data_IF_846549276932
#
_entry.id   IF_846549276932
#
_cell.length_a   1.000
_cell.length_b   1.000
_cell.length_c   1.000
_cell.angle_alpha   90.00
_cell.angle_beta   90.00
_cell.angle_gamma   90.00
#
_symmetry.space_group_name_H-M   'P 1'
#
loop_
_entity.id
_entity.type
_entity.pdbx_description
1 polymer ?
#
# COMPACT_ATOMS: atom_id res chain seq x y z
N UNK A 1 -31.49 3.47 -22.49
CA UNK A 1 -30.21 4.00 -22.59
C UNK A 1 -29.72 3.21 -21.62
N UNK A 2 -28.31 2.26 -21.81
CA UNK A 2 -27.33 1.94 -20.91
C UNK A 2 -27.08 2.80 -20.19
N UNK A 3 -27.06 2.88 -18.98
CA UNK A 3 -26.28 3.91 -18.11
C UNK A 3 -24.58 3.89 -18.62
N UNK A 4 -24.27 4.98 -17.95
CA UNK A 4 -22.63 4.91 -18.31
C UNK A 4 -22.09 3.72 -17.66
N UNK A 5 -20.78 3.20 -17.75
CA UNK A 5 -19.85 1.76 -17.77
C UNK A 5 -19.60 1.71 -16.19
N UNK A 6 -19.57 2.83 -15.25
CA UNK A 6 -19.33 3.27 -14.14
C UNK A 6 -19.76 4.18 -13.79
N UNK A 7 -20.70 3.57 -12.30
CA UNK A 7 -21.24 4.73 -11.13
C UNK A 7 -20.67 4.22 -9.73
N UNK A 8 -19.78 5.77 -9.59
CA UNK A 8 -18.85 6.18 -8.35
C UNK A 8 -19.49 5.93 -7.25
N UNK A 9 -21.60 6.26 -7.46
CA UNK A 9 -22.17 5.76 -6.08
C UNK A 9 -22.33 4.66 -5.90
N UNK A 10 -22.36 4.27 -6.60
CA UNK A 10 -22.30 2.22 -6.82
C UNK A 10 -22.06 1.80 -5.37
N UNK A 11 -22.50 0.54 -5.14
CA UNK A 11 -23.12 -0.18 -3.45
C UNK A 11 -21.11 -0.57 -3.38
N UNK A 12 -20.50 -0.57 -2.37
CA UNK A 12 -18.98 -0.71 -2.51
C UNK A 12 -18.79 -2.42 -2.96
N UNK A 13 -19.72 -3.09 -2.93
CA UNK A 13 -19.82 -4.73 -3.00
C UNK A 13 -19.35 -4.91 -4.65
N UNK A 14 -20.20 -4.09 -5.44
CA UNK A 14 -20.15 -4.03 -6.66
C UNK A 14 -18.83 -3.83 -7.69
N UNK A 15 -17.60 -3.76 -6.40
CA UNK A 15 -15.78 -3.40 -7.07
C UNK A 15 -15.54 -2.43 -7.18
N UNK A 16 -14.94 -2.32 -8.40
CA UNK A 16 -13.99 -0.58 -8.91
C UNK A 16 -15.28 -0.33 -9.43
N UNK A 17 -15.60 0.98 -9.49
CA UNK A 17 -16.71 2.13 -10.19
C UNK A 17 -16.57 3.34 -10.35
N UNK A 18 -15.57 3.48 -9.82
CA UNK A 18 -14.59 4.86 -10.63
C UNK A 18 -14.34 4.54 -12.43
N UNK A 19 -14.64 5.86 -12.54
CA UNK A 19 -13.93 6.13 -13.85
C UNK A 19 -12.22 6.43 -14.04
N UNK A 20 -11.70 6.55 -12.92
CA UNK A 20 -10.59 7.22 -12.72
C UNK A 20 -10.18 5.91 -12.86
N UNK A 21 -8.38 5.66 -13.18
CA UNK A 21 -7.38 4.86 -13.20
C UNK A 21 -6.66 5.26 -11.88
N UNK A 22 -5.70 4.35 -11.25
CA UNK A 22 -4.70 4.21 -9.89
C UNK A 22 -4.14 5.84 -9.90
N UNK A 23 -3.51 6.07 -10.92
CA UNK A 23 -2.65 7.41 -10.81
C UNK A 23 -3.29 8.76 -10.84
N UNK A 24 -4.74 8.65 -11.17
CA UNK A 24 -5.40 9.66 -11.07
C UNK A 24 -6.48 10.04 -9.76
N UNK A 25 -6.71 8.58 -8.78
CA UNK A 25 -6.99 8.16 -7.64
C UNK A 25 -5.76 9.01 -6.90
N UNK A 26 -4.64 8.33 -6.97
CA UNK A 26 -3.43 9.11 -6.20
C UNK A 26 -3.53 10.87 -6.26
N UNK A 27 -3.41 11.25 -7.91
CA UNK A 27 -3.42 13.07 -7.89
C UNK A 27 -4.60 13.35 -7.02
N UNK A 28 -5.77 12.87 -7.40
CA UNK A 28 -6.83 13.77 -6.37
C UNK A 28 -6.98 13.40 -5.08
N UNK A 29 -7.27 12.05 -4.73
CA UNK A 29 -6.93 12.12 -3.24
C UNK A 29 -6.13 12.28 -2.68
N UNK A 30 -4.81 12.48 -2.75
CA UNK A 30 -3.70 13.09 -1.93
C UNK A 30 -4.66 13.98 -1.86
N UNK A 31 -4.62 15.56 -2.41
CA UNK A 31 -4.33 17.23 -2.01
C UNK A 31 -5.93 16.58 -1.73
N UNK A 32 -7.25 15.83 -1.68
CA UNK A 32 -8.55 15.88 -0.82
C UNK A 32 -8.20 15.62 0.38
N UNK A 33 -7.54 14.50 0.85
CA UNK A 33 -7.16 14.27 2.06
C UNK A 33 -6.01 14.94 2.87
N UNK A 34 -5.89 15.62 2.35
CA UNK A 34 -4.60 17.14 3.01
C UNK A 34 -5.28 17.76 3.45
N UNK A 35 -6.55 18.98 2.25
CA UNK A 35 -7.37 19.56 2.32
C UNK A 35 -8.20 19.18 3.80
N UNK A 36 -8.49 17.88 4.04
CA UNK A 36 -9.44 17.39 5.20
C UNK A 36 -8.49 17.58 6.52
N UNK A 37 -7.39 16.75 6.16
CA UNK A 37 -5.86 17.04 7.53
C UNK A 37 -6.05 18.62 7.52
N UNK A 38 -5.58 19.39 7.03
CA UNK A 38 -5.61 20.89 7.32
C UNK A 38 -6.60 21.76 7.94
N UNK A 39 -7.75 21.19 7.62
CA UNK A 39 -9.29 21.51 8.24
C UNK A 39 -9.61 20.80 9.74
N UNK A 40 -8.85 19.74 10.01
CA UNK A 40 -9.64 19.34 10.98
C UNK A 40 -8.31 19.37 12.15
N UNK A 41 -7.04 19.18 11.60
CA UNK A 41 -5.87 19.56 12.79
C UNK A 41 -4.97 20.57 12.60
N UNK A 42 -5.38 21.56 11.56
CA UNK A 42 -4.30 22.60 10.94
C UNK A 42 -2.84 22.59 10.37
N UNK A 43 -2.67 21.55 9.94
CA UNK A 43 -1.76 20.92 8.96
C UNK A 43 -1.88 20.14 8.26
N UNK A 44 -1.00 19.79 7.08
CA UNK A 44 -1.23 18.85 6.06
C UNK A 44 -0.41 17.84 6.44
N UNK A 45 -1.32 15.90 6.27
CA UNK A 45 -0.91 15.15 7.26
C UNK A 45 0.84 14.93 7.22
N UNK A 46 1.40 15.14 6.53
CA UNK A 46 2.94 15.03 6.93
C UNK A 46 3.51 15.75 7.98
N UNK A 47 3.37 16.65 8.51
CA UNK A 47 3.51 17.87 9.84
C UNK A 47 2.57 17.31 10.44
N UNK A 48 1.84 16.32 10.83
CA UNK A 48 1.26 15.74 11.98
C UNK A 48 1.85 14.56 12.73
N UNK A 49 1.54 14.55 13.83
CA UNK A 49 2.36 13.78 14.96
C UNK A 49 1.59 12.26 14.56
N UNK A 50 2.00 11.19 15.12
CA UNK A 50 2.12 10.28 14.71
C UNK A 50 0.94 9.31 15.36
N UNK A 51 0.48 9.85 16.38
CA UNK A 51 -1.33 9.54 16.92
C UNK A 51 -2.19 10.58 16.28
N UNK A 52 -2.08 11.81 15.34
CA UNK A 52 -2.92 12.38 14.67
C UNK A 52 -2.83 11.36 13.28
N UNK A 53 -1.86 11.08 12.73
CA UNK A 53 -1.67 10.56 11.36
C UNK A 53 -2.57 9.28 11.47
N UNK A 54 -2.08 8.48 12.44
CA UNK A 54 -3.31 7.02 13.01
C UNK A 54 -4.59 7.54 12.82
N UNK A 55 -4.80 8.56 13.51
CA UNK A 55 -6.15 9.19 13.71
C UNK A 55 -7.21 9.59 12.38
N UNK A 56 -5.95 10.26 11.64
CA UNK A 56 -6.41 10.33 10.58
C UNK A 56 -6.59 9.22 9.03
N UNK A 57 -5.70 8.83 9.25
CA UNK A 57 -5.88 7.43 8.25
C UNK A 57 -7.03 6.57 8.96
N UNK A 58 -7.43 6.56 10.12
CA UNK A 58 -8.55 5.96 10.72
C UNK A 58 -10.21 6.61 9.74
N UNK A 59 -10.08 7.79 9.86
CA UNK A 59 -11.43 8.56 9.51
C UNK A 59 -11.29 8.49 7.83
N UNK A 60 -10.14 7.98 7.42
CA UNK A 60 -10.11 7.59 5.83
C UNK A 60 -10.53 6.35 5.88
N UNK A 61 -10.36 5.80 6.42
CA UNK A 61 -10.35 3.98 6.04
C UNK A 61 -12.02 3.92 6.33
N UNK A 62 -12.29 4.96 7.88
CA UNK A 62 -14.07 4.48 7.84
C UNK A 62 -14.86 5.60 6.70
N UNK A 63 -14.31 5.99 6.03
CA UNK A 63 -15.45 7.37 4.89
C UNK A 63 -15.18 8.16 5.87
N UNK A 64 -14.90 8.62 7.17
CA UNK A 64 -15.72 9.75 7.70
C UNK A 64 -15.16 11.38 6.64
N UNK A 65 -14.22 10.82 6.00
CA UNK A 65 -13.45 12.10 5.30
C UNK A 65 -14.20 12.92 4.03
N UNK A 66 -15.52 12.07 4.11
CA UNK A 66 -16.17 12.87 3.08
C UNK A 66 -15.85 12.53 1.52
N UNK A 67 -14.78 11.90 1.38
CA UNK A 67 -13.82 12.19 0.04
C UNK A 67 -15.74 12.24 -1.23
N UNK A 68 -15.35 12.62 -2.91
CA UNK A 68 -16.01 12.61 -3.57
C UNK A 68 -16.04 10.91 -3.67
N UNK A 69 -17.25 10.42 -4.30
CA UNK A 69 -17.70 9.13 -4.91
C UNK A 69 -16.30 8.61 -5.76
N UNK A 70 -15.93 9.37 -6.51
CA UNK A 70 -14.63 8.95 -7.66
C UNK A 70 -13.41 8.22 -6.37
N UNK A 71 -13.18 8.88 -5.88
CA UNK A 71 -12.11 8.91 -4.76
C UNK A 71 -12.54 7.60 -3.66
N UNK A 72 -13.45 6.87 -2.96
CA UNK A 72 -13.90 6.17 -2.29
C UNK A 72 -13.03 5.20 -2.00
N UNK A 73 -12.60 4.44 -3.16
CA UNK A 73 -11.52 3.87 -2.99
C UNK A 73 -10.01 3.24 -2.90
N UNK A 74 -9.57 5.10 -2.78
CA UNK A 74 -8.22 5.61 -2.62
C UNK A 74 -7.98 4.98 -0.96
N UNK A 75 -8.27 4.86 -0.20
CA UNK A 75 -7.47 4.27 1.14
C UNK A 75 -6.89 2.95 0.79
N UNK A 76 -8.18 1.87 -0.33
CA UNK A 76 -8.19 0.93 -0.14
C UNK A 76 -6.50 0.10 -1.35
N UNK A 77 -6.58 1.15 -2.21
CA UNK A 77 -5.54 1.47 -3.33
C UNK A 77 -3.93 1.63 -2.71
N UNK A 78 -4.42 2.79 -1.53
CA UNK A 78 -3.04 3.18 -0.75
C UNK A 78 -2.51 1.75 0.03
N UNK A 79 -3.40 1.20 0.76
CA UNK A 79 -3.51 0.71 1.72
C UNK A 79 -2.59 -1.04 0.81
N UNK A 80 -3.20 -0.88 -0.40
CA UNK A 80 -2.30 -2.50 -1.06
C UNK A 80 -1.40 -1.85 -1.71
N UNK A 81 -1.14 -0.87 -2.11
CA UNK A 81 0.21 -0.44 -2.71
C UNK A 81 1.27 -0.45 -1.80
N UNK A 82 0.76 -0.22 -0.67
CA UNK A 82 2.03 -0.24 0.51
C UNK A 82 2.26 -1.34 0.77
N UNK A 83 1.57 -2.52 1.04
CA UNK A 83 1.68 -3.72 1.67
C UNK A 83 2.38 -4.18 0.09
N UNK A 84 2.37 -3.91 -1.18
CA UNK A 84 3.11 -4.35 -2.25
C UNK A 84 4.40 -3.71 -2.43
N UNK A 85 4.56 -2.41 -2.27
CA UNK A 85 5.76 -1.63 -2.08
C UNK A 85 6.88 -2.63 -0.72
N UNK A 86 6.03 -3.17 0.29
CA UNK A 86 6.87 -3.62 1.63
C UNK A 86 7.16 -4.78 1.35
N UNK A 87 6.61 -5.95 0.34
CA UNK A 87 6.35 -6.96 0.20
C UNK A 87 7.27 -7.61 -1.20
N UNK A 88 7.09 -6.75 -2.31
CA UNK A 88 7.90 -6.94 -3.63
C UNK A 88 9.53 -6.43 -3.48
N UNK A 89 9.77 -7.41 -4.83
CA UNK A 89 11.11 -7.01 -4.88
C UNK A 89 11.69 -6.31 -4.87
N UNK A 90 12.93 -5.16 -4.63
CA UNK A 90 13.20 -3.83 -4.64
C UNK A 90 13.33 -3.26 -6.20
N UNK A 91 12.99 -4.10 -7.06
CA UNK A 91 13.27 -4.05 -8.55
C UNK A 91 12.38 -3.12 -9.07
N UNK A 92 11.23 -3.07 -8.09
CA UNK A 92 9.69 -2.46 -8.28
C UNK A 92 9.57 -0.83 -8.01
N UNK A 93 11.21 -0.49 -7.16
CA UNK A 93 10.83 0.39 -6.67
C UNK A 93 10.44 0.42 -4.85
N UNK A 94 9.86 -0.38 -4.56
CA UNK A 94 9.60 -1.01 -2.86
C UNK A 94 10.45 -1.20 -2.66
N UNK A 95 10.76 -1.77 -1.05
CA UNK A 95 11.66 -2.73 -0.25
C UNK A 95 13.31 -2.21 -0.46
N UNK A 96 13.34 -1.17 -0.50
CA UNK A 96 14.83 -0.47 -0.36
C UNK A 96 15.68 -1.46 -0.34
N UNK A 97 16.47 -2.26 -0.47
CA UNK A 97 17.95 -2.97 -0.32
C UNK A 97 17.13 -4.13 0.55
N UNK A 98 16.24 -4.57 0.36
CA UNK A 98 15.31 -5.85 0.83
C UNK A 98 14.88 -5.75 2.43
N UNK A 99 15.38 -4.54 2.82
CA UNK A 99 15.19 -4.12 4.46
C UNK A 99 13.87 -4.92 5.04
N UNK A 100 12.96 -4.50 4.41
CA UNK A 100 11.72 -5.41 4.63
C UNK A 100 11.70 -6.63 4.62
N UNK A 101 12.37 -7.24 4.09
CA UNK A 101 12.39 -9.01 4.26
C UNK A 101 13.60 -9.28 4.89
N UNK A 102 14.15 -8.36 5.40
CA UNK A 102 15.15 -8.72 6.57
C UNK A 102 14.23 -8.64 8.09
N UNK A 103 14.11 -7.75 7.92
CA UNK A 103 13.03 -6.91 9.44
C UNK A 103 12.12 -9.03 9.53
N UNK A 104 11.55 -8.69 8.72
CA UNK A 104 10.49 -10.11 8.74
C UNK A 104 10.76 -11.10 8.88
N UNK A 105 12.31 -11.66 8.38
CA UNK A 105 12.93 -12.89 8.14
C UNK A 105 12.78 -13.54 7.34
N UNK A 106 12.48 -13.02 5.83
CA UNK A 106 11.82 -13.96 4.86
C UNK A 106 13.14 -13.95 4.25
N UNK A 107 13.47 -15.61 4.12
CA UNK A 107 14.34 -16.70 3.24
C UNK A 107 13.77 -17.18 2.29
N UNK A 108 14.18 -17.19 1.05
CA UNK A 108 15.96 -16.78 0.48
C UNK A 108 16.13 -15.17 -0.25
N UNK A 109 14.83 -15.19 -0.76
CA UNK A 109 14.22 -13.78 -1.07
C UNK A 109 14.23 -14.55 -2.60
N UNK A 110 13.81 -14.31 -3.64
CA UNK A 110 14.30 -14.95 -5.03
C UNK A 110 15.15 -16.21 -5.34
N UNK A 111 15.45 -16.48 -4.38
CA UNK A 111 16.97 -17.44 -4.54
C UNK A 111 16.56 -18.87 -5.28
N UNK A 112 16.98 -18.92 -6.66
CA UNK A 112 16.64 -20.59 -7.33
C UNK A 112 16.84 -21.64 -6.68
N UNK A 113 17.80 -22.29 -5.42
CA UNK A 113 17.27 -23.15 -4.90
C UNK A 113 17.72 -23.03 -3.46
N UNK A 114 16.79 -24.23 -3.00
CA UNK A 114 16.77 -24.14 -1.46
C UNK A 114 16.69 -25.52 -0.80
N UNK A 115 16.84 -26.50 -1.91
CA UNK A 115 16.24 -28.23 -1.97
C UNK A 115 17.06 -28.85 -0.96
N UNK A 116 18.34 -28.42 -0.25
CA UNK A 116 19.47 -28.68 0.82
C UNK A 116 18.51 -28.17 2.53
N UNK A 117 18.15 -27.01 2.00
CA UNK A 117 17.22 -26.85 3.38
C UNK A 117 15.84 -27.22 3.69
N UNK A 118 15.14 -27.98 2.95
CA UNK A 118 13.66 -28.45 2.73
C UNK A 118 13.82 -29.48 4.30
N UNK A 119 14.60 -30.28 4.24
CA UNK A 119 15.00 -30.76 5.32
C UNK A 119 15.29 -30.46 7.00
N UNK A 120 15.81 -29.54 6.91
CA UNK A 120 16.05 -28.92 8.04
C UNK A 120 15.24 -27.49 8.55
N UNK A 121 14.41 -28.66 9.99
CA UNK A 121 13.74 -27.94 10.36
C UNK A 121 14.04 -27.44 11.72
N UNK A 122 13.62 -26.23 12.31
CA UNK A 122 13.78 -25.17 13.42
C UNK A 122 15.69 -24.86 13.28
N UNK A 123 15.95 -24.82 12.13
CA UNK A 123 17.46 -24.46 12.11
C UNK A 123 16.74 -22.94 11.31
N UNK A 124 17.10 -21.98 11.98
CA UNK A 124 17.40 -20.02 10.86
C UNK A 124 18.54 -20.71 10.11
N UNK A 125 17.96 -20.04 8.58
CA UNK A 125 18.70 -19.70 7.39
C UNK A 125 19.40 -18.71 7.81
N UNK A 126 20.88 -18.87 7.25
CA UNK A 126 22.15 -17.81 7.37
C UNK A 126 22.31 -16.97 6.04
N UNK A 127 21.71 -17.37 5.54
CA UNK A 127 22.12 -16.52 4.33
C UNK A 127 20.61 -15.33 3.47
N UNK A 128 21.36 -14.04 4.11
CA UNK A 128 20.21 -12.54 3.50
C UNK A 128 19.38 -13.29 2.97
N UNK A 129 17.84 -12.12 1.91
CA UNK A 129 17.46 -11.96 1.34
C UNK A 129 18.19 -12.00 -0.51
N UNK A 130 18.20 -12.56 -1.18
CA UNK A 130 18.23 -12.03 -3.13
C UNK A 130 17.26 -11.69 -3.77
N UNK A 131 17.21 -10.87 -3.89
CA UNK A 131 16.46 -9.97 -5.44
C UNK A 131 16.75 -10.69 -6.47
N UNK A 132 15.38 -10.20 -7.54
CA UNK A 132 15.40 -11.08 -8.51
C UNK A 132 16.46 -10.54 -9.49
N UNK A 133 17.17 -9.23 -9.64
CA UNK A 133 18.60 -9.25 -9.98
C UNK A 133 19.95 -10.02 -9.25
N UNK A 134 19.72 -10.44 -8.30
CA UNK A 134 20.83 -10.90 -7.32
C UNK A 134 21.56 -9.95 -6.31
N UNK A 135 20.80 -9.58 -6.18
CA UNK A 135 21.75 -8.73 -4.96
C UNK A 135 21.32 -9.05 -3.78
N UNK A 136 22.15 -8.68 -3.24
CA UNK A 136 21.96 -9.23 -1.38
C UNK A 136 22.13 -8.23 -0.94
N UNK A 137 21.19 -7.98 0.30
CA UNK A 137 21.15 -7.34 1.66
C UNK A 137 21.94 -7.24 2.69
#
# INVERSE_FOLDING_TARGET
MVGPPHDPSADPTRGWQTPLNPAQIYRQGIPAFNAWCEQKYGAAFSALTAEQQDAALTSLQKGEVGLQPELRDFFTLLLQNTKEGYFADPMYGGNHGMQAWSYIGFPPGARGSYKEWVERYNVRYPLGPVSIKGERA
#
